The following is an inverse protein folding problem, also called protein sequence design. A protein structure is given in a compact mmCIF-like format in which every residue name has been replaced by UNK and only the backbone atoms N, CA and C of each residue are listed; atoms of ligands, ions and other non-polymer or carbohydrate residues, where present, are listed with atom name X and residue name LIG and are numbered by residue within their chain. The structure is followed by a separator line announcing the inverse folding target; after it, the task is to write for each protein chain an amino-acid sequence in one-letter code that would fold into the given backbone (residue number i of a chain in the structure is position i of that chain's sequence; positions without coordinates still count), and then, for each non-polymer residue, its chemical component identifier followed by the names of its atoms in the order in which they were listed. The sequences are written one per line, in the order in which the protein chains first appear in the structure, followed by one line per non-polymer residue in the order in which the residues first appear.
data_IF_536951817631
#
_entry.id   IF_536951817631
#
_cell.length_a   1.000
_cell.length_b   1.000
_cell.length_c   1.000
_cell.angle_alpha   90.00
_cell.angle_beta   90.00
_cell.angle_gamma   90.00
#
_symmetry.space_group_name_H-M   'P 1'
#
loop_
_entity.id
_entity.type
_entity.pdbx_description
1 polymer ?
#
# COMPACT_ATOMS: atom_id res chain seq x y z
N UNK A 1 -18.46 -3.32 0.42
CA UNK A 1 -17.76 -4.57 0.59
C UNK A 1 -19.20 -5.64 0.79
N UNK A 2 -18.83 -6.91 0.17
CA UNK A 2 -19.95 -8.42 0.73
C UNK A 2 -18.79 -9.12 1.33
N UNK A 3 -19.80 -10.17 1.60
CA UNK A 3 -18.84 -11.38 2.44
C UNK A 3 -18.00 -12.05 1.24
N UNK A 4 -18.26 -11.95 0.13
CA UNK A 4 -17.02 -12.83 -1.24
C UNK A 4 -15.96 -11.82 -1.57
N UNK A 5 -16.52 -10.73 -1.28
CA UNK A 5 -15.80 -9.79 -1.71
C UNK A 5 -14.35 -9.39 -0.60
N UNK A 6 -14.85 -9.24 0.55
CA UNK A 6 -13.95 -9.24 1.64
C UNK A 6 -13.07 -10.39 1.91
N UNK A 7 -13.80 -12.04 1.47
CA UNK A 7 -12.88 -13.00 1.42
C UNK A 7 -12.05 -13.30 0.19
N UNK A 8 -12.49 -12.29 -1.09
CA UNK A 8 -11.23 -12.40 -1.78
C UNK A 8 -10.33 -11.98 -1.72
N UNK A 9 -10.89 -10.32 -1.22
CA UNK A 9 -9.52 -9.48 -0.80
C UNK A 9 -8.46 -10.53 0.05
N UNK A 10 -8.77 -10.77 1.39
CA UNK A 10 -8.06 -11.08 2.26
C UNK A 10 -7.46 -12.62 1.74
N UNK A 11 -7.69 -13.55 0.92
CA UNK A 11 -7.04 -14.37 0.49
C UNK A 11 -5.99 -13.88 -1.01
N UNK A 12 -6.26 -12.89 -1.09
CA UNK A 12 -5.52 -12.03 -2.44
C UNK A 12 -3.90 -11.69 -1.51
N UNK A 13 -3.98 -11.54 -0.26
CA UNK A 13 -2.34 -11.28 0.84
C UNK A 13 -1.67 -12.14 1.00
N UNK A 14 -0.55 -12.20 -0.05
CA UNK A 14 0.63 -13.34 0.09
C UNK A 14 0.48 -13.77 1.56
N UNK A 15 0.31 -15.60 1.07
CA UNK A 15 0.81 -16.55 2.37
C UNK A 15 -0.49 -16.54 3.26
N UNK A 16 -1.71 -15.73 2.97
CA UNK A 16 -3.33 -16.03 3.53
C UNK A 16 -3.60 -17.83 3.08
N UNK A 17 -4.36 -18.37 4.35
CA UNK A 17 -5.24 -19.22 3.97
C UNK A 17 -5.93 -19.08 5.07
N UNK A 18 -6.89 -19.67 4.63
CA UNK A 18 -8.64 -19.65 5.37
C UNK A 18 -8.56 -21.29 6.12
N UNK A 19 -9.85 -21.35 6.77
CA UNK A 19 -10.14 -22.40 7.56
C UNK A 19 -11.44 -22.46 8.84
N UNK A 20 -12.24 -23.18 8.96
CA UNK A 20 -13.24 -22.79 9.59
C UNK A 20 -13.15 -23.79 11.53
N UNK A 21 -12.28 -22.98 12.18
CA UNK A 21 -12.20 -23.70 13.53
C UNK A 21 -13.35 -23.61 14.32
N UNK A 22 -14.18 -22.71 14.11
CA UNK A 22 -15.11 -22.17 15.46
C UNK A 22 -16.44 -22.36 14.97
N UNK A 23 -16.72 -23.42 13.65
CA UNK A 23 -17.70 -23.56 13.33
C UNK A 23 -18.14 -23.06 11.58
N UNK A 24 -19.06 -23.58 11.17
CA UNK A 24 -19.30 -23.17 9.73
C UNK A 24 -20.03 -21.63 9.35
N UNK A 25 -20.02 -21.20 10.55
CA UNK A 25 -20.56 -19.37 10.83
C UNK A 25 -19.28 -18.43 10.91
N UNK A 26 -18.16 -19.07 10.52
CA UNK A 26 -16.89 -18.35 10.98
C UNK A 26 -16.17 -18.78 10.37
N UNK A 27 -15.15 -17.75 9.13
CA UNK A 27 -13.92 -17.81 8.63
C UNK A 27 -12.77 -17.71 9.36
N UNK A 28 -11.83 -17.69 9.35
CA UNK A 28 -10.30 -17.46 9.81
C UNK A 28 -9.49 -17.26 8.91
N UNK A 29 -8.64 -16.14 8.79
CA UNK A 29 -7.60 -15.64 7.76
C UNK A 29 -6.17 -15.62 8.20
N UNK A 30 -5.53 -16.61 8.25
CA UNK A 30 -4.17 -17.12 8.72
C UNK A 30 -2.91 -16.86 8.01
N UNK A 31 -2.00 -16.51 8.82
CA UNK A 31 -0.57 -16.10 8.34
C UNK A 31 0.04 -16.75 8.73
N UNK A 32 1.05 -17.96 9.03
CA UNK A 32 1.76 -18.85 9.13
C UNK A 32 0.89 -19.43 10.13
N UNK A 33 -0.20 -19.97 10.51
CA UNK A 33 -1.07 -20.13 11.18
C UNK A 33 -1.49 -19.42 12.40
N UNK A 34 -1.04 -18.03 12.25
CA UNK A 34 -1.86 -17.02 12.98
C UNK A 34 -2.77 -16.46 12.42
N UNK A 35 -4.30 -16.14 13.54
CA UNK A 35 -5.14 -15.67 12.83
C UNK A 35 -4.97 -13.92 12.66
N UNK A 36 -5.03 -13.41 11.54
CA UNK A 36 -5.35 -11.79 12.04
C UNK A 36 -6.14 -10.91 11.39
N UNK A 37 -7.64 -12.27 10.47
CA UNK A 37 -8.89 -11.80 10.66
C UNK A 37 -9.98 -13.18 10.63
N UNK A 38 -11.07 -12.93 11.44
CA UNK A 38 -12.22 -13.57 11.48
C UNK A 38 -13.56 -12.77 10.90
N UNK A 39 -14.08 -13.77 9.88
CA UNK A 39 -15.17 -13.17 9.53
C UNK A 39 -16.35 -14.18 9.84
N UNK A 40 -17.30 -13.07 10.30
CA UNK A 40 -18.77 -13.85 10.71
C UNK A 40 -19.59 -13.50 9.68
N UNK A 41 -20.38 -15.57 9.21
CA UNK A 41 -21.18 -15.06 8.00
C UNK A 41 -22.70 -14.89 8.53
N UNK A 42 -23.02 -14.39 9.39
CA UNK A 42 -24.43 -14.21 10.07
C UNK A 42 -25.35 -15.35 10.37
N UNK A 43 -26.08 -15.21 10.93
CA UNK A 43 -26.98 -16.64 10.34
C UNK A 43 -27.08 -17.51 11.76
N UNK A 44 -26.15 -17.58 12.33
CA UNK A 44 -25.19 -19.03 13.04
C UNK A 44 -26.04 -19.26 14.29
N UNK A 45 -25.96 -20.59 14.77
CA UNK A 45 -26.98 -21.21 16.26
C UNK A 45 -26.14 -20.31 17.38
N UNK A 46 -24.67 -19.56 17.33
CA UNK A 46 -24.78 -18.84 18.76
C UNK A 46 -25.92 -17.34 18.37
N UNK A 47 -26.50 -18.34 19.82
CA UNK A 47 -27.06 -16.82 19.90
C UNK A 47 -26.82 -15.62 20.54
N UNK A 48 -26.94 -14.41 19.16
CA UNK A 48 -26.23 -13.42 19.43
C UNK A 48 -26.61 -12.17 19.11
N UNK A 49 -26.94 -11.64 19.60
CA UNK A 49 -28.47 -9.91 19.58
C UNK A 49 -28.21 -9.49 18.45
N UNK A 50 -27.36 -10.10 17.50
CA UNK A 50 -26.88 -9.48 16.69
C UNK A 50 -26.18 -10.46 15.21
N UNK A 51 -27.02 -11.23 14.26
CA UNK A 51 -27.18 -11.92 13.25
C UNK A 51 -26.23 -11.21 12.11
N UNK A 52 -25.65 -10.00 12.41
CA UNK A 52 -25.24 -9.02 11.27
C UNK A 52 -23.43 -9.45 10.73
N UNK A 53 -23.31 -9.26 9.50
CA UNK A 53 -21.90 -10.06 9.36
C UNK A 53 -21.26 -8.86 9.86
N UNK A 54 -19.56 -9.25 10.11
CA UNK A 54 -18.70 -8.41 10.91
C UNK A 54 -17.55 -9.20 10.83
N UNK A 55 -16.23 -8.22 10.82
CA UNK A 55 -15.09 -8.88 10.86
C UNK A 55 -14.47 -8.34 12.34
N UNK A 56 -13.66 -9.49 12.80
CA UNK A 56 -12.77 -9.44 13.86
C UNK A 56 -11.30 -8.92 13.24
N UNK A 57 -10.84 -8.14 13.38
CA UNK A 57 -9.19 -7.28 13.09
C UNK A 57 -8.44 -7.37 14.45
N UNK A 58 -7.28 -7.94 13.69
CA UNK A 58 -6.23 -7.52 14.96
C UNK A 58 -5.66 -6.28 14.53
N UNK A 59 -5.47 -5.33 15.68
CA UNK A 59 -4.65 -4.21 15.48
C UNK A 59 -3.96 -3.79 16.92
N UNK A 60 -3.01 -2.96 16.82
CA UNK A 60 -2.70 -2.14 17.39
C UNK A 60 -3.39 -2.01 18.94
N UNK A 61 -3.38 -1.50 20.06
CA UNK A 61 -3.89 -1.29 21.19
C UNK A 61 -4.40 0.19 20.49
N UNK A 62 -3.49 1.02 20.61
CA UNK A 62 -3.53 2.63 20.20
C UNK A 62 -4.57 2.54 18.70
N UNK A 63 -4.54 1.47 17.71
CA UNK A 63 -5.09 2.06 16.68
C UNK A 63 -6.61 1.07 17.29
N UNK A 64 -6.83 0.63 17.49
CA UNK A 64 -7.92 -0.33 18.36
C UNK A 64 -8.95 0.96 19.04
N UNK A 65 -7.98 1.60 19.98
CA UNK A 65 -9.10 2.81 20.38
C UNK A 65 -9.32 3.79 19.35
N UNK A 66 -8.38 4.33 18.39
CA UNK A 66 -8.59 5.32 17.39
C UNK A 66 -10.01 5.01 16.62
N UNK A 67 -9.57 3.82 16.18
CA UNK A 67 -11.01 3.25 15.22
C UNK A 67 -12.30 3.56 15.75
N UNK A 68 -12.40 2.79 17.23
CA UNK A 68 -13.60 2.52 18.52
C UNK A 68 -14.39 4.15 18.50
N UNK A 69 -13.03 5.13 18.47
CA UNK A 69 -13.69 6.87 18.68
C UNK A 69 -14.33 7.68 17.67
N UNK A 70 -14.00 6.94 16.42
CA UNK A 70 -14.23 7.19 15.24
C UNK A 70 -15.11 6.82 14.20
N UNK A 71 -15.23 5.63 14.25
CA UNK A 71 -16.20 4.93 13.91
C UNK A 71 -17.32 3.71 14.71
N UNK A 72 -19.01 4.35 14.96
CA UNK A 72 -19.59 3.55 15.60
C UNK A 72 -19.90 2.21 14.91
N UNK A 73 -19.33 1.87 14.06
CA UNK A 73 -19.28 0.62 13.37
C UNK A 73 -18.04 -0.32 14.33
N UNK A 74 -17.37 0.34 14.42
CA UNK A 74 -16.24 -0.35 15.36
C UNK A 74 -16.40 -0.80 16.76
N UNK A 75 -16.41 -2.01 16.92
CA UNK A 75 -16.76 -2.15 18.47
C UNK A 75 -15.53 -3.15 19.16
N UNK A 76 -15.17 -3.08 20.53
CA UNK A 76 -14.85 -4.28 20.75
C UNK A 76 -14.95 -5.69 20.74
N UNK A 77 -14.21 -6.63 19.72
CA UNK A 77 -14.40 -7.74 19.76
C UNK A 77 -15.16 -8.94 20.61
N UNK A 78 -16.23 -9.39 20.83
CA UNK A 78 -16.91 -10.47 21.66
C UNK A 78 -15.95 -11.09 22.09
N UNK A 79 -15.33 -12.25 21.08
CA UNK A 79 -14.91 -13.20 21.75
C UNK A 79 -13.23 -13.29 21.56
N UNK A 80 -12.97 -12.17 21.40
CA UNK A 80 -11.28 -12.04 21.61
C UNK A 80 -10.86 -11.42 22.25
N UNK A 81 -8.95 -11.31 22.47
CA UNK A 81 -8.20 -10.12 23.31
C UNK A 81 -9.19 -8.61 22.99
N UNK A 82 -9.78 -7.82 23.66
CA UNK A 82 -10.61 -6.38 23.86
C UNK A 82 -9.29 -5.28 23.53
N UNK A 83 -8.38 -5.84 24.31
CA UNK A 83 -7.23 -4.72 23.70
C UNK A 83 -6.50 -4.92 22.38
N UNK A 84 -6.48 -6.15 21.33
CA UNK A 84 -5.94 -6.21 20.60
C UNK A 84 -6.96 -6.16 19.24
N UNK A 85 -8.65 -6.18 19.76
CA UNK A 85 -9.08 -7.53 18.20
C UNK A 85 -11.04 -6.24 18.67
N UNK A 86 -10.76 -5.97 17.45
CA UNK A 86 -12.38 -5.05 17.24
C UNK A 86 -13.17 -5.63 15.81
N UNK A 87 -14.47 -5.51 16.51
CA UNK A 87 -15.50 -6.28 15.84
C UNK A 87 -15.68 -5.16 14.84
N UNK A 88 -16.00 -4.94 13.45
CA UNK A 88 -16.07 -4.62 12.42
C UNK A 88 -17.26 -4.76 11.70
N UNK A 89 -18.33 -3.72 12.11
CA UNK A 89 -20.23 -4.14 11.16
C UNK A 89 -19.35 -3.04 9.71
N UNK A 90 -19.08 -3.91 8.74
CA UNK A 90 -18.20 -3.61 7.47
C UNK A 90 -19.35 -3.13 6.18
N UNK A 91 -20.60 -3.41 6.40
CA UNK A 91 -21.86 -3.13 5.33
C UNK A 91 -21.94 -2.08 4.83
N UNK A 92 -21.95 -1.12 5.70
CA UNK A 92 -21.69 0.57 5.72
C UNK A 92 -20.47 0.82 5.22
N UNK A 93 -19.63 0.94 5.22
CA UNK A 93 -18.36 1.65 5.14
C UNK A 93 -17.36 1.26 3.57
N UNK A 94 -16.64 2.23 3.11
CA UNK A 94 -16.35 2.24 1.92
C UNK A 94 -15.42 0.95 1.91
N UNK A 95 -15.60 0.48 0.59
CA UNK A 95 -14.93 -0.84 0.91
C UNK A 95 -13.33 -0.54 0.49
N UNK A 96 -12.64 0.12 0.08
CA UNK A 96 -11.13 0.72 0.25
C UNK A 96 -10.46 1.08 1.85
N UNK A 97 -11.71 1.56 2.60
CA UNK A 97 -11.43 1.59 3.79
C UNK A 97 -11.77 0.27 4.93
N UNK A 98 -12.14 -0.49 4.41
CA UNK A 98 -12.37 -2.14 4.74
C UNK A 98 -11.34 -2.60 4.23
N UNK A 99 -10.39 -2.61 3.39
CA UNK A 99 -9.32 -2.97 2.57
C UNK A 99 -8.18 -2.66 3.56
N UNK A 100 -7.91 -1.57 3.76
CA UNK A 100 -7.15 -0.77 4.47
C UNK A 100 -6.95 -1.10 5.77
N UNK A 101 -7.79 -1.80 6.56
CA UNK A 101 -7.96 -2.12 7.71
C UNK A 101 -7.50 -3.68 8.35
N UNK A 102 -7.88 -4.76 6.72
CA UNK A 102 -7.82 -5.94 6.64
C UNK A 102 -5.90 -5.79 6.42
N UNK A 103 -5.58 -5.28 5.51
CA UNK A 103 -4.36 -5.03 5.03
C UNK A 103 -3.43 -4.49 6.59
N UNK A 104 -3.75 -3.60 7.09
CA UNK A 104 -3.30 -3.37 8.80
C UNK A 104 -3.21 -4.45 9.47
N UNK A 105 -4.37 -5.72 9.47
CA UNK A 105 -4.07 -6.44 10.51
C UNK A 105 -3.27 -7.46 10.03
N UNK A 106 -3.10 -7.90 8.84
CA UNK A 106 -2.07 -8.84 7.84
C UNK A 106 -0.60 -8.29 8.41
N UNK A 107 -0.41 -6.82 8.21
CA UNK A 107 1.33 -6.58 7.71
C UNK A 107 1.32 -5.93 9.95
N UNK A 108 0.37 -6.18 10.73
CA UNK A 108 0.55 -6.45 12.71
C UNK A 108 1.09 -7.40 12.69
N UNK A 109 0.14 -8.26 12.15
CA UNK A 109 0.59 -10.05 12.54
C UNK A 109 1.68 -10.66 11.47
N UNK A 110 2.37 -9.66 10.50
CA UNK A 110 3.00 -10.33 9.63
C UNK A 110 4.78 -9.81 10.29
N UNK A 111 4.77 -8.60 10.43
CA UNK A 111 5.63 -7.92 11.71
C UNK A 111 6.49 -8.75 12.96
N UNK A 112 5.16 -9.34 13.50
CA UNK A 112 5.45 -10.40 14.23
C UNK A 112 6.00 -11.95 14.60
N UNK A 113 6.24 -12.24 13.41
CA UNK A 113 6.85 -13.13 12.72
C UNK A 113 8.19 -13.48 13.20
N UNK A 114 9.03 -14.74 13.78
CA UNK A 114 10.39 -14.80 13.40
C UNK A 114 10.74 -13.88 12.09
N UNK A 115 12.24 -13.68 12.03
CA UNK A 115 12.71 -12.52 11.13
C UNK A 115 12.90 -13.65 9.97
N UNK A 116 13.14 -14.93 9.81
CA UNK A 116 13.68 -15.94 8.77
C UNK A 116 12.14 -15.88 8.08
N UNK A 117 10.87 -16.09 8.57
CA UNK A 117 9.70 -16.01 8.38
C UNK A 117 9.22 -14.33 7.55
N UNK A 118 9.49 -13.70 8.58
CA UNK A 118 9.04 -12.40 8.36
C UNK A 118 9.47 -12.13 6.54
N UNK A 119 11.00 -12.07 6.43
CA UNK A 119 11.40 -11.56 5.16
C UNK A 119 10.62 -12.28 3.79
N UNK A 120 9.53 -13.26 3.99
CA UNK A 120 8.87 -13.84 3.05
C UNK A 120 7.99 -12.87 2.75
N UNK A 121 7.01 -12.05 3.76
CA UNK A 121 5.66 -11.05 3.84
C UNK A 121 6.04 -10.02 3.62
N UNK A 122 7.85 -9.29 3.56
CA UNK A 122 7.68 -7.75 3.72
C UNK A 122 8.52 -7.67 3.07
N UNK A 123 8.28 -6.63 1.62
CA UNK A 123 9.09 -6.43 0.77
C UNK A 123 10.53 -5.47 1.58
N UNK A 124 11.52 -5.79 1.05
CA UNK A 124 12.73 -5.56 0.63
C UNK A 124 12.80 -4.48 0.19
N UNK A 125 13.13 -3.31 1.07
CA UNK A 125 13.75 -1.93 0.43
C UNK A 125 15.32 -1.97 -0.32
N UNK A 126 15.28 -1.80 -1.06
CA UNK A 126 16.59 -1.38 -2.30
C UNK A 126 16.44 -0.27 -2.76
N UNK A 127 17.46 0.49 -2.56
CA UNK A 127 17.89 2.12 -3.01
C UNK A 127 19.29 2.40 -3.05
N UNK A 128 19.62 2.78 -4.72
CA UNK A 128 20.75 3.04 -5.05
C UNK A 128 21.10 4.08 -6.22
N UNK A 129 22.24 4.99 -6.40
CA UNK A 129 21.84 5.89 -7.22
C UNK A 129 22.67 5.10 -8.65
N UNK A 130 22.21 5.43 -9.70
CA UNK A 130 22.63 4.73 -10.95
C UNK A 130 23.84 3.98 -10.90
N UNK A 131 24.75 5.06 -10.80
CA UNK A 131 26.34 4.15 -11.12
C UNK A 131 26.54 2.68 -10.12
N UNK A 132 25.45 3.19 -8.73
CA UNK A 132 25.50 1.77 -8.31
C UNK A 132 24.41 0.36 -8.75
N UNK A 133 23.73 0.88 -9.49
CA UNK A 133 22.90 -0.38 -10.21
C UNK A 133 23.79 -1.39 -10.64
N UNK A 134 23.81 -2.68 -11.00
CA UNK A 134 23.90 -4.14 -11.77
C UNK A 134 23.21 -3.72 -12.73
N UNK A 135 23.84 -4.21 -14.05
CA UNK A 135 22.88 -4.38 -15.27
C UNK A 135 21.94 -5.33 -15.09
N UNK A 136 21.54 -6.00 -14.10
CA UNK A 136 20.30 -7.16 -13.87
C UNK A 136 19.36 -6.55 -13.45
N UNK A 137 19.80 -5.33 -12.16
CA UNK A 137 19.04 -4.53 -11.62
C UNK A 137 18.60 -3.28 -12.46
N UNK A 138 19.43 -2.83 -13.28
CA UNK A 138 19.03 -1.82 -14.45
C UNK A 138 17.68 -2.64 -14.91
N UNK A 139 18.23 -3.50 -15.82
CA UNK A 139 17.49 -4.20 -16.78
C UNK A 139 15.94 -4.71 -16.70
N UNK A 140 15.81 -4.69 -14.91
CA UNK A 140 14.56 -5.06 -14.11
C UNK A 140 13.63 -4.51 -14.16
N UNK A 141 14.51 -3.07 -13.68
CA UNK A 141 13.96 -1.80 -13.24
C UNK A 141 13.24 -1.26 -14.73
N UNK A 142 13.79 -0.97 -16.08
CA UNK A 142 13.35 -0.69 -16.91
C UNK A 142 12.66 -1.56 -17.46
N UNK A 143 12.51 -3.22 -17.80
CA UNK A 143 11.49 -3.68 -17.93
C UNK A 143 10.02 -3.74 -17.10
N UNK A 144 9.80 -3.78 -16.08
CA UNK A 144 9.00 -2.80 -15.17
C UNK A 144 8.72 -2.07 -15.58
N UNK A 145 9.05 -0.62 -15.78
CA UNK A 145 8.42 0.63 -16.04
C UNK A 145 7.90 0.08 -17.71
N UNK A 146 9.12 -0.46 -18.38
CA UNK A 146 8.04 -0.61 -19.87
C UNK A 146 7.02 -1.45 -19.84
N UNK A 147 6.89 -2.49 -19.22
CA UNK A 147 5.64 -2.75 -18.95
C UNK A 147 4.17 -2.02 -18.40
N UNK A 148 5.03 -1.34 -17.56
CA UNK A 148 3.37 -0.57 -16.77
C UNK A 148 3.14 0.49 -17.81
N UNK A 149 3.95 1.84 -18.12
CA UNK A 149 4.21 2.62 -18.40
C UNK A 149 3.82 2.85 -20.17
N UNK A 150 4.17 1.78 -20.83
CA UNK A 150 4.11 2.07 -22.21
C UNK A 150 2.98 0.97 -22.40
N UNK A 151 3.21 -0.77 -21.79
CA UNK A 151 2.06 -2.09 -22.52
C UNK A 151 0.63 -1.89 -22.09
N UNK A 152 0.89 -1.61 -20.43
CA UNK A 152 -0.52 -1.70 -19.85
C UNK A 152 -1.15 -0.41 -19.52
N UNK A 153 -0.38 0.54 -20.19
CA UNK A 153 -1.20 1.77 -20.39
C UNK A 153 -1.51 2.60 -21.17
N UNK A 154 -0.77 1.66 -22.16
CA UNK A 154 -1.14 2.07 -23.87
C UNK A 154 -0.67 3.38 -24.30
N UNK A 155 0.15 3.46 -23.48
CA UNK A 155 1.54 4.92 -24.02
C UNK A 155 2.25 5.22 -24.85
N UNK A 156 2.25 5.76 -25.98
CA UNK A 156 3.82 5.14 -26.56
C UNK A 156 4.33 6.47 -26.10
N UNK A 157 5.15 6.84 -25.51
CA UNK A 157 6.55 7.87 -25.59
C UNK A 157 7.89 6.76 -24.96
N UNK A 158 8.56 7.77 -24.76
CA UNK A 158 10.45 7.42 -24.87
C UNK A 158 10.23 7.51 -23.47
N UNK A 159 10.18 6.25 -22.55
CA UNK A 159 10.05 5.83 -20.98
C UNK A 159 11.41 6.39 -20.13
N UNK A 160 13.03 5.99 -21.22
CA UNK A 160 14.45 6.45 -21.06
C UNK A 160 14.65 8.01 -21.29
N UNK A 161 14.50 9.25 -20.49
CA UNK A 161 14.55 10.45 -20.59
C UNK A 161 15.75 10.88 -20.65
N UNK A 162 16.63 10.06 -20.09
CA UNK A 162 18.62 10.34 -19.71
C UNK A 162 18.53 10.66 -18.46
N UNK A 163 17.11 10.89 -17.66
CA UNK A 163 17.38 11.68 -16.38
C UNK A 163 17.81 10.35 -15.32
N UNK A 164 17.98 9.05 -16.05
CA UNK A 164 17.95 8.15 -14.91
C UNK A 164 19.66 7.97 -14.01
N UNK A 165 20.61 8.85 -15.28
CA UNK A 165 21.97 8.61 -14.67
C UNK A 165 22.44 9.28 -13.59
N UNK A 166 21.62 10.67 -13.16
CA UNK A 166 21.51 11.68 -12.05
C UNK A 166 20.76 11.20 -10.67
N UNK A 167 19.96 10.23 -11.20
CA UNK A 167 18.63 9.74 -10.36
C UNK A 167 18.89 8.83 -9.45
N UNK A 168 18.21 8.41 -8.27
CA UNK A 168 18.34 7.41 -7.13
C UNK A 168 17.32 6.66 -7.38
N UNK A 169 17.34 5.62 -7.74
CA UNK A 169 16.38 4.62 -7.70
C UNK A 169 15.76 3.78 -6.50
N UNK A 170 14.60 3.67 -6.27
CA UNK A 170 14.32 3.07 -4.87
C UNK A 170 13.26 1.51 -5.82
N UNK A 171 13.60 0.33 -5.35
CA UNK A 171 12.22 -0.32 -5.25
C UNK A 171 12.31 -1.14 -4.29
N UNK A 172 10.84 -1.86 -4.11
CA UNK A 172 10.85 -2.78 -3.22
C UNK A 172 10.17 -4.05 -3.81
N UNK A 173 11.21 -5.22 -3.34
CA UNK A 173 10.98 -6.39 -4.31
C UNK A 173 10.15 -7.50 -3.05
N UNK A 174 9.98 -8.56 -3.13
CA UNK A 174 9.13 -9.53 -2.77
C UNK A 174 9.37 -10.42 -3.33
N UNK A 175 9.45 -11.80 -2.54
CA UNK A 175 10.17 -13.13 -3.37
C UNK A 175 11.01 -12.93 -4.79
N UNK A 176 11.95 -12.11 -4.57
CA UNK A 176 12.54 -11.81 -5.78
C UNK A 176 12.08 -10.48 -7.14
N UNK A 177 10.82 -10.57 -6.69
CA UNK A 177 9.95 -9.74 -7.60
C UNK A 177 10.17 -8.53 -7.59
N UNK A 178 10.25 -7.36 -7.83
CA UNK A 178 9.51 -5.45 -7.92
C UNK A 178 8.15 -5.83 -7.55
N UNK A 179 7.87 -4.99 -6.85
CA UNK A 179 6.29 -4.96 -6.49
C UNK A 179 6.33 -3.28 -6.45
N UNK A 180 7.22 -2.45 -6.32
CA UNK A 180 6.66 -0.90 -6.55
C UNK A 180 8.18 -0.57 -7.04
N UNK A 181 8.19 0.61 -7.58
CA UNK A 181 9.36 1.26 -7.90
C UNK A 181 8.66 2.98 -7.76
N UNK A 182 10.34 3.53 -7.63
CA UNK A 182 10.10 5.13 -8.06
C UNK A 182 11.43 5.41 -8.60
N UNK A 183 12.13 6.83 -9.02
CA UNK A 183 13.08 7.45 -9.06
C UNK A 183 12.98 8.74 -8.37
N UNK A 184 14.04 9.23 -7.87
CA UNK A 184 13.90 10.85 -7.17
C UNK A 184 15.03 11.22 -7.79
N UNK A 185 14.88 12.42 -8.57
CA UNK A 185 15.32 13.25 -9.46
C UNK A 185 15.88 14.36 -8.68
N UNK A 186 17.65 14.84 -9.01
CA UNK A 186 17.56 16.07 -8.18
C UNK A 186 16.95 17.29 -8.82
N UNK A 187 16.91 18.71 -8.33
CA UNK A 187 16.64 19.99 -8.48
C UNK A 187 17.50 19.75 -10.05
N UNK A 188 16.59 20.91 -10.73
CA UNK A 188 16.87 21.15 -12.54
C UNK A 188 17.03 19.77 -12.97
N UNK A 189 16.95 18.80 -12.92
CA UNK A 189 17.11 17.37 -13.72
C UNK A 189 16.13 17.38 -14.67
N UNK A 190 14.66 16.46 -14.21
CA UNK A 190 13.59 16.56 -14.65
C UNK A 190 12.47 17.60 -14.29
N UNK A 191 12.60 18.65 -13.30
CA UNK A 191 11.81 19.54 -12.73
C UNK A 191 13.00 20.46 -12.14
N UNK A 192 12.36 21.99 -11.96
CA UNK A 192 13.41 22.87 -11.71
C UNK A 192 13.41 22.36 -10.00
N UNK A 193 12.82 21.72 -9.21
CA UNK A 193 12.94 21.34 -7.66
C UNK A 193 13.42 19.63 -7.28
N UNK A 194 13.19 19.52 -6.58
CA UNK A 194 13.80 17.67 -6.28
C UNK A 194 12.34 17.04 -6.72
N UNK A 195 12.32 16.48 -7.80
CA UNK A 195 11.49 15.34 -8.02
C UNK A 195 10.89 14.14 -7.94
N UNK A 196 10.03 13.35 -7.66
CA UNK A 196 9.56 11.96 -7.85
C UNK A 196 8.64 11.68 -8.50
N UNK A 197 9.54 10.61 -9.45
CA UNK A 197 8.94 10.41 -10.78
C UNK A 197 8.83 8.41 -10.75
N UNK A 198 8.03 8.29 -12.04
CA UNK A 198 8.47 6.74 -12.03
C UNK A 198 7.88 5.97 -11.32
N UNK A 199 6.90 6.29 -10.27
CA UNK A 199 6.10 5.23 -9.43
C UNK A 199 5.42 4.38 -10.16
N UNK A 200 5.51 3.13 -9.77
CA UNK A 200 4.84 2.26 -10.21
C UNK A 200 4.60 1.30 -9.21
N UNK A 201 3.60 1.09 -8.82
CA UNK A 201 2.77 -0.52 -8.12
C UNK A 201 2.22 -1.49 -8.85
N UNK A 202 3.01 -2.99 -9.48
CA UNK A 202 2.42 -4.34 -9.75
C UNK A 202 1.63 -4.89 -9.54
N UNK A 203 1.63 -4.48 -7.45
CA UNK A 203 0.52 -5.47 -6.91
C UNK A 203 -0.21 -4.24 -6.81
N UNK A 204 -1.66 -4.05 -7.15
CA UNK A 204 -2.49 -2.35 -6.56
C UNK A 204 -2.85 -3.11 -5.39
N UNK A 205 -3.25 -2.36 -4.13
CA UNK A 205 -4.56 -2.50 -3.11
C UNK A 205 -3.33 -3.15 -1.77
N UNK A 206 -2.33 -3.25 -1.82
CA UNK A 206 -1.70 -4.08 -0.96
C UNK A 206 -0.30 -3.15 -0.01
N UNK A 207 -0.77 -1.61 -0.38
CA UNK A 207 -0.20 -0.40 0.38
C UNK A 207 1.65 -0.47 0.06
N UNK A 208 2.14 -0.78 -1.07
CA UNK A 208 3.40 -1.23 -1.74
C UNK A 208 3.44 0.48 -2.48
N UNK A 209 3.05 1.22 -3.02
CA UNK A 209 2.79 2.48 -3.16
C UNK A 209 3.05 3.55 -2.46
N UNK A 210 2.21 3.42 -1.22
CA UNK A 210 2.85 4.16 -0.20
C UNK A 210 4.01 4.02 0.54
N UNK A 211 4.53 2.50 0.58
CA UNK A 211 5.64 2.15 1.62
C UNK A 211 6.95 2.70 0.30
N UNK A 212 6.85 3.05 -1.36
CA UNK A 212 7.94 3.40 -2.01
C UNK A 212 7.37 4.79 -2.09
N UNK A 213 6.77 5.60 -1.80
CA UNK A 213 6.33 7.36 -1.57
C UNK A 213 6.97 7.61 -0.45
N UNK A 214 6.79 6.97 0.46
CA UNK A 214 7.18 7.71 1.71
C UNK A 214 8.86 7.59 1.95
N UNK A 215 9.57 6.39 0.91
CA UNK A 215 11.12 5.96 0.87
C UNK A 215 11.49 7.20 0.16
N UNK A 216 10.88 7.16 -0.71
CA UNK A 216 11.20 8.64 -2.03
C UNK A 216 11.31 10.03 -1.46
N UNK A 217 10.13 10.54 -0.53
CA UNK A 217 10.41 11.24 -0.09
C UNK A 217 11.37 11.84 0.88
N UNK A 218 11.52 10.48 2.39
CA UNK A 218 13.08 9.81 3.16
C UNK A 218 13.89 10.46 2.18
N UNK A 219 14.37 9.99 1.33
CA UNK A 219 15.49 9.40 0.07
C UNK A 219 15.85 10.85 -0.17
N UNK A 220 14.98 11.66 -0.75
CA UNK A 220 15.25 13.32 -1.36
C UNK A 220 15.30 14.20 -0.16
N UNK A 221 14.89 14.16 0.89
CA UNK A 221 15.32 14.51 2.50
C UNK A 221 16.99 14.45 2.23
N UNK A 222 17.02 13.33 2.83
CA UNK A 222 18.61 12.69 3.12
C UNK A 222 19.59 13.36 2.15
N UNK A 223 19.45 12.75 0.66
CA UNK A 223 20.38 12.52 0.10
C UNK A 223 20.42 14.20 -1.05
N UNK A 224 19.44 14.95 -1.11
CA UNK A 224 19.17 16.29 -1.56
C UNK A 224 18.77 17.41 -0.91
N UNK A 225 18.81 17.03 0.49
CA UNK A 225 18.17 17.60 1.85
C UNK A 225 16.94 18.97 1.07
N UNK A 226 15.93 17.80 0.23
CA UNK A 226 14.66 18.38 0.23
C UNK A 226 13.72 18.87 0.70
N UNK A 227 13.53 20.31 0.88
CA UNK A 227 12.46 21.13 2.03
C UNK A 227 10.95 21.31 1.07
N UNK A 228 11.36 20.73 -0.34
CA UNK A 228 10.53 20.89 -1.46
C UNK A 228 10.27 19.97 -2.36
N UNK A 229 9.14 19.22 -2.86
CA UNK A 229 9.36 18.04 -3.61
C UNK A 229 8.27 18.09 -4.73
N UNK A 230 8.43 17.89 -5.79
CA UNK A 230 7.42 18.02 -6.89
C UNK A 230 7.27 16.85 -7.98
N UNK A 231 5.92 16.18 -8.08
CA UNK A 231 5.36 15.45 -8.74
C UNK A 231 4.56 15.77 -10.12
N UNK A 232 4.58 15.19 -11.26
CA UNK A 232 3.48 15.31 -12.56
C UNK A 232 2.95 14.02 -12.31
N UNK A 233 1.66 13.95 -11.34
CA UNK A 233 0.57 12.88 -11.64
C UNK A 233 -0.77 12.88 -11.86
N UNK A 234 -0.84 11.43 -12.18
CA UNK A 234 -2.07 11.44 -13.49
C UNK A 234 -3.18 11.66 -12.45
N UNK A 235 -3.90 12.30 -12.85
CA UNK A 235 -5.15 13.34 -12.35
C UNK A 235 -5.83 12.41 -10.95
N UNK A 236 -5.84 10.81 -12.30
CA UNK A 236 -7.11 10.07 -11.02
C UNK A 236 -5.83 9.56 -10.13
N UNK A 237 -4.80 9.77 -9.87
CA UNK A 237 -4.19 9.47 -8.40
C UNK A 237 -3.76 10.54 -7.63
N UNK A 238 -4.47 11.55 -7.96
CA UNK A 238 -4.95 12.84 -6.64
C UNK A 238 -4.72 12.45 -4.92
N UNK A 239 -5.77 11.54 -4.77
CA UNK A 239 -6.15 11.17 -3.65
C UNK A 239 -5.20 10.07 -3.18
N UNK A 240 -4.43 9.52 -3.97
CA UNK A 240 -3.42 8.48 -3.22
C UNK A 240 -2.18 9.57 -3.13
N UNK A 241 -1.53 10.35 -3.67
CA UNK A 241 -0.38 11.38 -3.47
C UNK A 241 -1.03 12.37 -2.17
N UNK A 242 -2.25 12.72 -2.08
CA UNK A 242 -2.99 13.22 -1.35
C UNK A 242 -2.49 12.48 0.08
N UNK A 243 -2.59 11.58 0.41
CA UNK A 243 -2.61 10.41 1.72
C UNK A 243 -0.79 10.75 2.08
N UNK A 244 -0.11 10.37 1.22
CA UNK A 244 1.07 10.60 1.71
C UNK A 244 1.69 12.16 1.78
N UNK A 245 0.79 13.32 1.66
CA UNK A 245 1.16 14.53 2.06
C UNK A 245 1.45 15.42 0.95
N UNK A 246 1.19 15.09 -0.24
CA UNK A 246 0.89 16.34 -1.23
C UNK A 246 0.18 16.73 -1.43
N UNK A 247 0.55 18.10 -2.16
CA UNK A 247 -0.77 18.93 -2.53
C UNK A 247 -0.92 19.29 -3.75
N UNK A 248 -1.79 19.52 -4.00
CA UNK A 248 -2.16 19.71 -5.93
C UNK A 248 -1.95 21.34 -5.56
N UNK A 249 -0.49 21.75 -7.12
CA UNK A 249 -0.38 22.99 -6.80
C UNK A 249 -0.43 23.11 -8.40
N UNK A 250 -1.23 22.74 -9.60
CA UNK A 250 -1.58 23.01 -11.00
C UNK A 250 -2.92 22.91 -11.13
N UNK A 251 -3.65 23.76 -12.14
CA UNK A 251 -4.68 23.03 -13.48
C UNK A 251 -4.61 21.65 -14.02
N UNK A 252 -5.08 20.58 -14.39
CA UNK A 252 -5.27 19.66 -15.43
C UNK A 252 -4.39 20.30 -16.50
N UNK A 253 -3.43 19.47 -16.79
CA UNK A 253 -2.27 19.80 -17.97
C UNK A 253 -2.49 18.12 -18.76
N UNK A 254 -2.48 17.84 -19.92
CA UNK A 254 -2.65 16.88 -20.79
C UNK A 254 -0.52 16.58 -21.26
N UNK A 255 -0.13 15.06 -20.45
CA UNK A 255 1.05 14.81 -20.94
C UNK A 255 1.25 13.18 -21.13
N UNK A 256 1.61 13.57 -22.43
CA UNK A 256 1.50 11.70 -23.29
C UNK A 256 0.02 11.55 -23.34
N UNK A 257 -0.94 12.59 -23.65
CA UNK A 257 -2.31 11.87 -24.01
C UNK A 257 -3.36 11.71 -22.83
N UNK A 258 -2.21 11.79 -21.27
CA UNK A 258 -3.24 11.60 -20.27
C UNK A 258 -3.34 12.58 -19.50
N UNK A 259 -4.80 13.03 -18.96
CA UNK A 259 -4.74 14.07 -17.66
C UNK A 259 -3.89 13.99 -16.49
N UNK A 260 -3.00 15.51 -16.23
CA UNK A 260 -1.91 15.31 -14.85
C UNK A 260 -1.84 16.54 -14.61
N UNK A 261 -1.54 16.66 -13.35
CA UNK A 261 -2.05 17.54 -12.38
C UNK A 261 -0.79 17.70 -11.45
N UNK A 262 -0.02 18.94 -11.73
CA UNK A 262 1.35 19.18 -10.35
C UNK A 262 0.85 19.03 -9.30
N UNK A 263 1.63 17.91 -8.38
CA UNK A 263 1.55 18.34 -6.76
C UNK A 263 2.69 18.47 -5.91
N UNK A 264 2.78 19.30 -4.96
CA UNK A 264 4.14 19.75 -4.43
C UNK A 264 3.82 18.68 -3.04
N UNK A 265 5.46 18.50 -2.16
CA UNK A 265 4.92 18.12 -1.06
C UNK A 265 6.14 18.94 -0.63
N UNK A 266 5.98 19.35 1.04
CA UNK A 266 6.83 20.71 1.39
C UNK A 266 7.04 19.91 2.84
N UNK A 267 8.47 20.15 3.26
CA UNK A 267 8.87 19.74 4.93
C UNK A 267 7.95 20.26 5.67
N UNK A 268 7.43 19.16 6.66
CA UNK A 268 6.86 20.72 7.70
C UNK A 268 8.15 20.75 9.13
N UNK A 269 8.12 22.01 9.30
CA UNK A 269 8.91 22.67 10.24
C UNK A 269 9.30 21.95 11.55
#
# INVERSE_FOLDING_TARGET
MNIEQVREYTLSLYGVTEDQPFGDDIITFRLEGKIFVCLWLGGGKHNMKNSETRLALKLSPERNLELREQFSTVTPAWHWNKKHWSDVYYEHLEDKLVEAWILESYHLVASKLPKAIRLKYQPVLHKKPFQELTTDELYELLRVRSEVFVVEQNCVYQDMDGDDQKSIHLWLTLENRIVALARVCPAGTHMKEISIGRVITTERGKGYGKQIMLHSIEAAVKHFCATLIDIEAQEYAKGFYESVGFKQSSDVFMLDGIPHIRMTWTKER
#
